data_IF_965361069714
#
_entry.id   IF_965361069714
#
_cell.length_a   1.000
_cell.length_b   1.000
_cell.length_c   1.000
_cell.angle_alpha   90.00
_cell.angle_beta   90.00
_cell.angle_gamma   90.00
#
_symmetry.space_group_name_H-M   'P 1'
#
loop_
_entity.id
_entity.type
_entity.pdbx_description
1 polymer ?
#
# COMPACT_ATOMS: atom_id res chain seq x y z
N UNK A 1 21.96 -15.77 12.26
CA UNK A 1 20.83 -15.50 11.46
C UNK A 1 19.70 -16.52 12.55
N UNK A 2 19.03 -15.17 12.98
CA UNK A 2 17.90 -16.05 13.76
C UNK A 2 16.96 -17.02 12.82
N UNK A 3 16.09 -17.96 14.11
CA UNK A 3 15.19 -18.88 13.12
C UNK A 3 14.54 -18.59 14.01
N UNK A 4 12.85 -18.57 12.68
CA UNK A 4 11.79 -18.40 13.35
C UNK A 4 10.85 -19.89 12.67
N UNK A 5 9.74 -20.88 13.25
CA UNK A 5 9.72 -21.26 12.97
C UNK A 5 8.11 -21.17 13.33
N UNK A 6 7.13 -21.44 12.33
CA UNK A 6 5.82 -21.22 12.33
C UNK A 6 4.77 -22.19 11.26
N UNK A 7 3.62 -22.09 11.42
CA UNK A 7 2.93 -22.71 10.37
C UNK A 7 2.50 -21.83 9.27
N UNK A 8 2.16 -20.36 9.35
CA UNK A 8 1.75 -19.93 8.54
C UNK A 8 3.01 -18.52 8.54
N UNK A 9 3.72 -17.98 7.51
CA UNK A 9 4.24 -16.91 7.10
C UNK A 9 4.12 -16.03 6.69
N UNK A 10 3.39 -14.81 6.72
CA UNK A 10 2.45 -13.56 6.27
C UNK A 10 3.87 -12.69 5.53
N UNK A 11 4.07 -12.19 4.39
CA UNK A 11 5.13 -11.11 3.91
C UNK A 11 3.76 -10.01 3.55
N UNK A 12 3.79 -8.84 4.17
CA UNK A 12 3.83 -7.84 4.35
C UNK A 12 2.44 -7.33 5.56
N UNK A 13 2.73 -6.56 6.16
CA UNK A 13 2.06 -5.79 7.00
C UNK A 13 1.01 -4.56 7.27
N UNK A 14 0.92 -4.72 6.01
CA UNK A 14 -0.45 -4.03 5.46
C UNK A 14 -1.95 -4.16 5.73
N UNK A 15 -3.08 -3.95 5.71
CA UNK A 15 -3.97 -4.10 6.12
C UNK A 15 -5.09 -5.78 5.49
N UNK A 16 -4.25 -6.13 4.16
CA UNK A 16 -4.64 -7.64 4.31
C UNK A 16 -4.03 -8.51 4.95
N UNK A 17 -2.27 -7.72 5.23
CA UNK A 17 -1.52 -9.06 6.05
C UNK A 17 -2.11 -9.34 7.70
N UNK A 18 -2.42 -7.73 7.82
CA UNK A 18 -2.57 -7.80 9.40
C UNK A 18 -4.18 -8.88 9.47
N UNK A 19 -5.17 -8.84 8.39
CA UNK A 19 -6.19 -9.13 8.90
C UNK A 19 -5.84 -11.09 8.68
N UNK A 20 -4.93 -11.30 7.68
CA UNK A 20 -4.50 -12.47 7.55
C UNK A 20 -4.05 -13.24 8.66
N UNK A 21 -2.99 -12.27 9.57
CA UNK A 21 -2.33 -12.59 10.93
C UNK A 21 -3.72 -12.82 11.78
N UNK A 22 -4.34 -11.94 11.82
CA UNK A 22 -5.54 -12.31 12.59
C UNK A 22 -6.31 -14.03 11.95
N UNK A 23 -6.36 -14.03 11.03
CA UNK A 23 -7.58 -14.77 10.52
C UNK A 23 -6.62 -15.69 10.86
N UNK A 24 -5.63 -16.32 10.44
CA UNK A 24 -5.44 -17.65 10.61
C UNK A 24 -4.84 -18.00 12.36
N UNK A 25 -4.64 -17.17 13.21
CA UNK A 25 -4.59 -17.22 14.27
C UNK A 25 -5.97 -17.77 14.82
N UNK A 26 -6.92 -16.95 14.53
CA UNK A 26 -8.54 -17.68 14.71
C UNK A 26 -8.50 -18.83 14.10
N UNK A 27 -7.66 -19.39 13.45
CA UNK A 27 -7.63 -20.68 12.88
C UNK A 27 -6.72 -21.62 13.81
N UNK A 28 -6.56 -21.33 14.72
CA UNK A 28 -5.43 -21.97 15.71
C UNK A 28 -3.81 -22.00 15.28
N UNK A 29 -3.57 -21.23 14.04
CA UNK A 29 -2.28 -21.58 13.18
C UNK A 29 -1.26 -20.60 14.13
N UNK A 30 -0.12 -20.71 14.41
CA UNK A 30 1.10 -20.13 14.60
C UNK A 30 1.75 -19.03 13.55
N UNK A 31 1.51 -17.81 13.50
CA UNK A 31 2.02 -17.15 12.72
C UNK A 31 3.13 -16.23 12.88
N UNK A 32 3.48 -15.79 11.78
CA UNK A 32 4.91 -14.22 11.65
C UNK A 32 4.63 -13.66 10.54
N UNK A 33 5.16 -12.62 10.60
CA UNK A 33 4.31 -11.41 9.62
C UNK A 33 6.18 -10.96 9.40
N UNK A 34 6.13 -10.96 8.22
CA UNK A 34 7.73 -9.39 7.54
C UNK A 34 6.82 -8.63 6.73
N UNK A 35 7.62 -7.59 7.19
CA UNK A 35 7.86 -6.44 6.32
C UNK A 35 8.87 -5.49 6.20
N UNK A 36 9.22 -4.97 5.34
CA UNK A 36 10.36 -4.15 4.60
C UNK A 36 10.24 -3.01 5.75
N UNK A 37 9.26 -2.24 6.57
CA UNK A 37 9.00 -1.06 7.07
C UNK A 37 9.32 -1.06 8.05
N UNK A 38 9.57 -0.37 9.26
CA UNK A 38 9.81 0.08 10.71
C UNK A 38 8.47 -0.09 11.37
N UNK A 39 7.59 -0.03 10.69
CA UNK A 39 6.21 -0.37 11.53
C UNK A 39 5.30 -0.81 10.11
N UNK A 40 4.07 -1.27 11.04
CA UNK A 40 3.25 -1.70 10.42
C UNK A 40 2.03 -1.00 9.63
N UNK A 41 0.92 -1.48 8.98
CA UNK A 41 0.40 -0.65 8.28
C UNK A 41 0.25 -0.45 6.84
N UNK A 42 1.66 -0.47 6.39
CA UNK A 42 2.11 -0.87 5.11
C UNK A 42 1.98 0.24 4.23
N UNK A 43 1.28 0.39 2.97
CA UNK A 43 1.08 2.07 2.51
C UNK A 43 0.27 2.90 2.72
N UNK A 44 -0.94 2.61 3.63
CA UNK A 44 -2.21 3.03 4.53
C UNK A 44 -0.96 3.93 5.25
N UNK A 45 -0.31 3.36 6.72
CA UNK A 45 0.50 4.07 7.26
C UNK A 45 1.10 4.87 6.86
N UNK A 46 1.84 4.63 5.98
CA UNK A 46 3.23 5.36 5.15
C UNK A 46 2.73 6.49 4.42
N UNK A 47 1.38 6.12 3.58
CA UNK A 47 1.34 7.43 2.64
C UNK A 47 -0.11 7.69 2.84
N UNK A 48 -0.50 7.79 3.93
CA UNK A 48 -2.07 8.20 3.60
C UNK A 48 -2.77 7.98 5.42
N UNK A 49 -2.20 8.17 6.12
CA UNK A 49 -2.53 8.07 7.78
C UNK A 49 -3.37 9.00 8.30
N UNK A 50 -3.95 9.89 7.33
CA UNK A 50 -4.76 10.88 8.23
C UNK A 50 -5.98 11.24 7.32
N UNK A 51 -5.75 9.64 5.65
CA UNK A 51 -6.54 10.15 4.73
C UNK A 51 -7.93 9.06 5.17
N UNK A 52 -9.13 9.64 5.01
CA UNK A 52 -10.59 8.91 5.28
C UNK A 52 -10.58 8.04 3.97
N UNK A 53 -10.57 6.54 4.49
CA UNK A 53 -10.83 5.88 3.73
C UNK A 53 -12.39 5.25 3.72
N UNK A 54 -13.28 5.44 2.36
CA UNK A 54 -14.79 4.98 2.37
C UNK A 54 -15.02 3.73 1.79
N UNK A 55 -14.62 3.28 1.73
CA UNK A 55 -14.28 1.31 0.54
C UNK A 55 -13.93 0.42 1.67
N UNK A 56 -14.52 0.84 3.05
CA UNK A 56 -14.12 -0.53 3.99
C UNK A 56 -15.25 -0.95 4.76
N UNK A 57 -15.81 -2.05 4.29
CA UNK A 57 -16.93 -2.22 4.79
C UNK A 57 -17.27 -2.18 6.38
N UNK A 58 -18.71 -1.50 6.85
CA UNK A 58 -18.73 -1.36 8.19
C UNK A 58 -18.41 -0.16 8.85
N UNK A 59 -17.47 0.72 7.87
CA UNK A 59 -17.16 1.81 8.34
C UNK A 59 -17.97 2.99 7.23
N UNK A 60 -18.66 4.03 7.74
CA UNK A 60 -19.13 5.18 6.43
C UNK A 60 -17.86 5.71 6.22
N UNK A 61 -16.75 5.55 7.13
CA UNK A 61 -15.29 6.48 6.71
C UNK A 61 -14.36 6.40 8.21
N UNK A 62 -13.47 5.89 7.94
CA UNK A 62 -12.28 5.23 9.06
C UNK A 62 -11.43 6.04 8.34
N UNK A 63 -10.24 6.85 9.23
CA UNK A 63 -8.82 7.29 8.74
C UNK A 63 -7.86 6.37 8.94
N UNK A 64 -7.08 6.42 7.89
CA UNK A 64 -6.20 5.21 7.57
C UNK A 64 -5.13 4.50 8.77
N UNK A 65 -4.56 5.49 9.41
CA UNK A 65 -4.50 5.10 10.49
C UNK A 65 -5.07 4.51 11.35
N UNK A 66 -6.33 4.80 11.85
CA UNK A 66 -7.23 4.46 12.53
C UNK A 66 -7.75 2.99 12.55
N UNK A 67 -7.81 3.00 10.50
CA UNK A 67 -8.16 1.27 10.34
C UNK A 67 -6.86 0.16 10.85
N UNK A 68 -5.82 0.99 10.88
CA UNK A 68 -3.90 -0.18 10.92
C UNK A 68 -4.24 -0.38 12.25
N UNK A 69 -4.63 0.32 12.99
CA UNK A 69 -4.53 0.39 15.02
C UNK A 69 -5.34 -0.87 15.31
N UNK A 70 -7.06 -0.44 14.61
CA UNK A 70 -8.11 -1.48 14.83
C UNK A 70 -7.68 -3.00 14.04
N UNK A 71 -6.40 -2.99 13.16
CA UNK A 71 -6.50 -4.48 12.67
C UNK A 71 -5.28 -4.91 13.07
N UNK A 72 -4.86 -4.15 13.57
CA UNK A 72 -3.09 -4.59 14.78
C UNK A 72 -3.95 -5.08 16.10
N UNK A 73 -5.14 -4.14 16.77
CA UNK A 73 -5.19 -4.93 17.81
C UNK A 73 -6.29 -6.14 17.85
N UNK A 74 -6.59 -5.84 15.80
CA UNK A 74 -7.40 -7.60 16.05
C UNK A 74 -6.33 -8.54 15.84
N UNK A 75 -5.42 -8.64 15.23
CA UNK A 75 -4.12 -9.10 14.94
C UNK A 75 -3.65 -9.80 16.14
N UNK A 76 -2.93 -8.70 17.01
CA UNK A 76 -2.51 -9.39 18.32
C UNK A 76 -3.61 -10.29 19.26
N UNK A 77 -4.59 -10.65 18.88
CA UNK A 77 -5.34 -11.41 19.82
C UNK A 77 -4.68 -12.81 19.57
N UNK A 78 -4.14 -12.91 18.36
CA UNK A 78 -3.26 -13.82 17.90
C UNK A 78 -2.09 -14.46 18.45
N UNK A 79 -1.26 -13.39 19.02
CA UNK A 79 -0.33 -12.87 19.03
C UNK A 79 0.94 -13.51 17.89
N UNK A 80 0.65 -12.89 16.74
CA UNK A 80 1.53 -13.36 16.08
C UNK A 80 3.11 -12.87 15.79
N UNK A 81 4.28 -13.34 15.18
CA UNK A 81 5.64 -12.63 15.48
C UNK A 81 5.65 -11.69 14.66
N UNK A 82 5.73 -10.52 14.71
CA UNK A 82 6.28 -9.34 13.94
C UNK A 82 7.70 -9.21 13.88
N UNK A 83 8.32 -9.46 11.99
CA UNK A 83 9.58 -9.20 11.69
C UNK A 83 9.71 -7.96 11.05
N UNK A 84 9.88 -6.95 11.33
CA UNK A 84 9.88 -5.41 10.69
C UNK A 84 11.18 -4.65 10.46
N UNK A 85 11.46 -4.31 9.28
CA UNK A 85 12.46 -4.18 8.69
C UNK A 85 13.55 -5.24 7.90
N UNK A 86 12.65 -6.15 7.72
CA UNK A 86 12.90 -7.66 6.73
C UNK A 86 12.27 -7.33 5.71
N UNK A 87 13.10 -7.70 4.73
CA UNK A 87 12.71 -8.04 3.10
C UNK A 87 12.89 -9.38 3.14
N UNK A 88 12.18 -10.49 2.38
CA UNK A 88 12.02 -11.55 1.99
C UNK A 88 12.61 -11.02 1.23
N UNK A 89 14.01 -12.31 0.42
CA UNK A 89 14.72 -12.12 -0.51
C UNK A 89 14.92 -13.64 -1.50
N UNK A 90 14.87 -14.81 -0.33
CA UNK A 90 14.43 -16.01 -0.92
C UNK A 90 13.63 -16.99 -0.48
N UNK A 91 13.28 -17.86 -1.64
CA UNK A 91 12.21 -18.89 -1.04
C UNK A 91 12.53 -20.25 -1.43
N UNK A 92 12.36 -21.52 -0.73
CA UNK A 92 12.81 -22.89 -0.48
C UNK A 92 11.16 -23.36 -0.74
N UNK A 93 11.08 -24.08 -1.52
CA UNK A 93 9.79 -24.88 -1.25
C UNK A 93 10.36 -26.52 -0.82
N UNK A 94 9.34 -27.08 0.17
CA UNK A 94 10.16 -28.54 0.83
C UNK A 94 7.99 -29.08 0.78
N UNK A 95 8.61 -30.54 0.65
CA UNK A 95 7.44 -31.10 0.39
C UNK A 95 6.56 -30.93 1.77
N UNK A 96 6.98 -30.72 3.14
CA UNK A 96 6.31 -30.33 3.91
C UNK A 96 6.43 -28.82 4.36
N UNK A 97 6.72 -28.19 3.89
CA UNK A 97 7.04 -26.65 4.15
C UNK A 97 7.85 -25.88 3.28
N UNK A 98 7.85 -24.70 3.61
CA UNK A 98 8.61 -23.53 3.19
C UNK A 98 10.02 -22.89 3.93
N UNK A 99 10.65 -22.74 3.55
CA UNK A 99 11.94 -21.76 4.11
C UNK A 99 11.91 -20.42 3.32
N UNK A 100 11.97 -19.29 3.86
CA UNK A 100 11.64 -18.16 3.16
C UNK A 100 13.42 -17.40 3.86
N UNK A 101 14.17 -16.99 3.53
CA UNK A 101 15.43 -16.04 4.02
C UNK A 101 14.91 -14.23 3.62
N UNK A 102 15.52 -13.40 4.89
CA UNK A 102 15.09 -12.36 4.71
C UNK A 102 16.51 -11.34 4.66
N UNK A 103 16.64 -10.18 4.27
CA UNK A 103 17.83 -9.36 4.63
C UNK A 103 17.44 -8.15 4.95
N UNK A 104 17.87 -7.65 5.91
CA UNK A 104 17.42 -6.20 7.03
C UNK A 104 17.49 -5.34 6.03
N UNK A 105 16.58 -4.30 6.32
CA UNK A 105 16.31 -2.96 5.46
C UNK A 105 17.44 -1.94 6.13
N UNK A 106 17.95 -2.08 7.27
CA UNK A 106 18.85 -1.52 7.51
C UNK A 106 20.41 -2.33 7.17
N UNK A 107 21.35 -1.58 6.88
CA UNK A 107 22.83 -2.18 6.72
C UNK A 107 23.49 -2.72 7.88
N UNK A 108 23.81 -3.77 7.85
CA UNK A 108 24.84 -4.09 9.50
C UNK A 108 23.54 -4.76 10.31
N UNK A 109 22.49 -5.26 9.79
CA UNK A 109 21.93 -5.96 10.97
C UNK A 109 21.59 -7.47 10.35
N UNK A 110 21.30 -8.03 10.97
CA UNK A 110 21.25 -9.73 10.79
C UNK A 110 19.69 -9.92 9.95
N UNK A 111 19.82 -10.74 9.18
CA UNK A 111 18.79 -11.26 8.23
C UNK A 111 18.12 -12.81 9.12
N UNK A 112 16.94 -13.14 8.88
CA UNK A 112 16.10 -13.85 9.61
C UNK A 112 15.96 -14.93 8.48
N UNK A 113 16.00 -16.14 9.05
CA UNK A 113 15.29 -17.67 8.69
C UNK A 113 14.28 -17.77 8.95
N UNK A 114 13.04 -17.95 8.13
CA UNK A 114 11.54 -18.55 9.02
C UNK A 114 11.12 -19.55 7.53
N UNK A 115 10.83 -20.65 8.66
CA UNK A 115 10.00 -21.88 8.51
C UNK A 115 9.06 -21.91 8.54
N UNK A 116 7.94 -22.37 7.68
CA UNK A 116 6.44 -22.11 7.91
C UNK A 116 5.75 -23.30 6.87
N UNK A 117 5.03 -23.81 7.29
CA UNK A 117 4.31 -24.60 6.52
C UNK A 117 3.80 -24.28 5.25
N UNK A 118 3.21 -22.90 4.89
CA UNK A 118 3.46 -22.17 3.80
C UNK A 118 3.00 -20.51 4.14
N UNK A 119 3.57 -19.59 2.85
CA UNK A 119 3.83 -17.93 2.74
C UNK A 119 2.00 -17.73 2.38
N UNK A 120 1.63 -16.65 2.95
CA UNK A 120 1.02 -16.00 2.42
C UNK A 120 1.37 -14.38 1.71
N UNK A 121 1.58 -13.92 0.45
CA UNK A 121 2.48 -12.72 0.08
C UNK A 121 1.56 -11.85 -0.04
N UNK A 122 1.24 -10.46 0.95
CA UNK A 122 -0.16 -9.93 1.22
C UNK A 122 1.38 -8.56 1.46
N UNK A 123 2.40 -8.48 0.44
CA UNK A 123 2.68 -6.91 0.08
C UNK A 123 2.22 -5.79 -0.55
N UNK A 124 1.39 -5.82 -0.94
CA UNK A 124 1.00 -4.92 -1.40
C UNK A 124 0.67 -4.34 -3.01
N UNK A 125 1.71 -3.23 -3.93
CA UNK A 125 2.24 -3.26 -4.85
C UNK A 125 3.87 -3.41 -5.12
N UNK A 126 4.36 -4.53 -3.13
CA UNK A 126 5.55 -4.41 -3.43
C UNK A 126 6.14 -3.11 -2.84
N UNK A 127 7.74 -3.15 -2.97
CA UNK A 127 8.49 -1.43 -2.67
C UNK A 127 7.92 -0.69 -3.68
N UNK A 128 7.22 0.86 -2.81
CA UNK A 128 7.01 1.48 -3.79
C UNK A 128 7.79 2.85 -3.60
N UNK A 129 8.26 3.24 -4.36
CA UNK A 129 8.93 5.00 -5.03
C UNK A 129 8.03 5.28 -5.51
N UNK A 130 8.09 6.71 -5.26
CA UNK A 130 7.22 7.40 -5.79
C UNK A 130 7.97 8.14 -6.95
N UNK A 131 7.30 8.46 -8.45
CA UNK A 131 7.70 8.79 -9.46
C UNK A 131 8.22 10.31 -9.18
N UNK A 132 9.10 9.87 -9.56
CA UNK A 132 9.57 11.73 -9.38
C UNK A 132 9.23 12.63 -10.61
N UNK A 133 8.65 14.11 -9.84
CA UNK A 133 8.34 15.27 -10.86
C UNK A 133 10.11 15.41 -11.21
N UNK A 134 9.89 15.57 -12.86
CA UNK A 134 11.00 15.28 -13.47
C UNK A 134 11.68 17.00 -13.65
N UNK A 135 10.80 17.80 -12.74
CA UNK A 135 11.20 19.17 -12.56
C UNK A 135 11.58 19.79 -11.48
N UNK A 136 11.58 18.96 -10.25
CA UNK A 136 11.93 19.45 -8.77
C UNK A 136 13.04 18.59 -7.93
N UNK A 137 13.50 17.10 -8.26
CA UNK A 137 13.98 16.57 -7.82
C UNK A 137 15.25 16.92 -6.83
N UNK A 138 15.83 18.26 -7.15
CA UNK A 138 16.41 18.70 -6.17
C UNK A 138 15.96 19.56 -4.96
N UNK A 139 14.69 19.13 -4.61
CA UNK A 139 13.45 19.77 -3.73
C UNK A 139 12.93 19.03 -3.18
N UNK A 140 13.22 17.44 -2.90
CA UNK A 140 12.82 16.57 -2.40
C UNK A 140 13.04 16.85 -0.94
N UNK A 141 11.75 16.79 0.04
CA UNK A 141 11.73 17.20 1.40
C UNK A 141 12.16 18.77 1.58
N UNK A 142 12.45 19.61 1.15
CA UNK A 142 12.85 21.06 0.53
C UNK A 142 11.45 21.32 0.24
N UNK A 143 10.65 21.24 0.27
CA UNK A 143 8.86 22.01 -0.62
C UNK A 143 8.46 20.94 -1.43
N UNK A 144 8.81 20.43 -2.13
CA UNK A 144 8.41 19.10 -2.52
C UNK A 144 8.27 17.53 -2.04
N UNK A 145 7.02 17.26 -2.14
CA UNK A 145 6.41 16.18 -1.50
C UNK A 145 6.07 15.06 -2.12
N UNK A 146 6.23 14.34 -2.40
CA UNK A 146 5.45 12.92 -2.76
C UNK A 146 4.31 12.30 -1.83
N UNK A 147 4.28 12.46 -0.41
CA UNK A 147 3.08 12.17 0.43
C UNK A 147 3.25 13.42 1.43
N UNK A 148 1.99 13.41 2.25
CA UNK A 148 1.76 13.93 2.94
C UNK A 148 1.26 13.72 4.28
N UNK A 149 2.32 12.92 5.29
CA UNK A 149 1.90 12.32 6.25
C UNK A 149 0.94 13.18 7.80
N UNK A 150 0.84 14.31 7.77
CA UNK A 150 0.51 15.33 8.62
C UNK A 150 0.09 16.20 7.46
N UNK A 151 -1.31 16.73 7.36
CA UNK A 151 -1.96 17.69 6.83
C UNK A 151 -1.60 18.84 7.23
N UNK A 152 -1.34 19.33 8.56
CA UNK A 152 -1.38 20.09 9.36
C UNK A 152 -0.03 21.21 9.26
N UNK A 153 1.02 19.91 8.78
CA UNK A 153 2.61 20.32 7.88
C UNK A 153 2.06 21.74 7.61
N UNK A 154 1.29 21.89 6.41
CA UNK A 154 0.76 22.65 5.51
C UNK A 154 -0.02 23.88 5.91
N UNK A 155 -1.03 24.03 6.60
CA UNK A 155 -1.59 24.64 7.06
C UNK A 155 -0.99 26.26 6.64
N UNK A 156 -1.63 26.93 5.92
CA UNK A 156 -1.29 28.18 5.62
C UNK A 156 -0.10 28.53 4.27
N UNK A 157 0.32 27.05 3.71
CA UNK A 157 0.82 27.09 2.58
C UNK A 157 0.29 27.49 1.09
N UNK A 158 0.87 28.19 0.57
CA UNK A 158 -0.02 28.52 -0.98
C UNK A 158 0.59 26.53 -1.30
N UNK A 159 -0.06 25.67 -2.03
CA UNK A 159 -0.09 24.36 -1.98
C UNK A 159 -0.24 23.97 -3.84
N UNK A 160 0.67 23.58 -4.43
CA UNK A 160 0.38 22.80 -6.24
C UNK A 160 0.55 21.60 -5.60
N UNK A 161 -0.82 20.69 -5.98
CA UNK A 161 -0.92 19.26 -5.93
C UNK A 161 -0.79 19.17 -7.88
N UNK A 162 -0.09 17.88 -7.97
CA UNK A 162 0.22 17.54 -9.43
C UNK A 162 -0.11 16.17 -9.21
N UNK A 163 -1.31 16.31 -10.31
CA UNK A 163 -1.79 14.58 -11.01
C UNK A 163 -3.04 14.70 -11.04
N UNK A 164 -3.32 13.36 -11.83
CA UNK A 164 -4.76 13.21 -11.91
C UNK A 164 -5.76 11.88 -11.19
N UNK A 165 -5.25 11.41 -10.37
CA UNK A 165 -5.26 9.74 -10.26
C UNK A 165 -6.24 9.98 -8.71
N UNK A 166 -6.89 9.39 -8.08
CA UNK A 166 -7.70 9.68 -6.74
C UNK A 166 -6.83 10.19 -5.74
N UNK A 167 -5.07 9.85 -5.28
CA UNK A 167 -5.02 10.20 -4.69
C UNK A 167 -3.92 12.17 -4.89
N UNK A 168 -4.26 12.52 -6.01
CA UNK A 168 -4.07 13.96 -6.31
C UNK A 168 -5.53 15.13 -5.54
N UNK A 169 -6.85 13.93 -6.30
CA UNK A 169 -7.57 14.41 -5.60
C UNK A 169 -8.13 14.43 -4.25
N UNK A 170 -7.99 13.29 -3.53
CA UNK A 170 -7.94 13.08 -1.86
C UNK A 170 -7.12 14.49 -1.76
N UNK A 171 -5.81 14.31 -1.85
CA UNK A 171 -4.88 15.32 -1.64
C UNK A 171 -5.39 17.34 -1.67
N UNK A 172 -5.92 17.18 -2.79
CA UNK A 172 -6.39 18.52 -3.30
C UNK A 172 -7.40 19.21 -2.06
N UNK A 173 -8.37 17.97 -2.03
CA UNK A 173 -9.46 18.18 -1.08
C UNK A 173 -9.46 18.30 0.30
N UNK A 174 -8.12 17.77 0.72
CA UNK A 174 -7.86 17.16 2.02
C UNK A 174 -7.30 18.68 2.51
N UNK A 175 -6.44 19.60 1.76
CA UNK A 175 -5.61 20.22 2.20
C UNK A 175 -6.62 21.94 1.51
N UNK A 176 -7.74 21.57 1.06
CA UNK A 176 -8.70 22.92 0.79
C UNK A 176 -8.49 23.29 1.99
N UNK A 177 -9.67 23.44 3.14
CA UNK A 177 -9.87 23.71 4.18
C UNK A 177 -8.64 24.40 5.55
N UNK A 178 -7.09 23.51 4.98
CA UNK A 178 -5.95 24.21 5.97
C UNK A 178 -4.90 25.10 5.29
N UNK A 179 -4.75 24.84 4.08
CA UNK A 179 -3.79 25.67 2.94
C UNK A 179 -4.33 27.16 3.03
N UNK A 180 -3.52 28.01 2.67
CA UNK A 180 -3.91 29.49 1.94
C UNK A 180 -4.20 29.56 0.94
N UNK A 181 -3.59 28.17 -0.11
CA UNK A 181 -4.80 27.98 -1.67
C UNK A 181 -4.01 26.98 -1.79
N UNK A 182 -4.93 26.63 -2.49
CA UNK A 182 -4.62 24.51 -3.19
C UNK A 182 -5.14 25.20 -4.71
N UNK A 183 -4.10 24.69 -5.58
CA UNK A 183 -4.46 24.33 -7.27
C UNK A 183 -3.95 22.87 -7.65
N UNK A 184 -4.59 22.36 -8.47
CA UNK A 184 -4.60 21.23 -8.40
C UNK A 184 -4.23 20.93 -10.23
N UNK A 185 -3.20 20.94 -10.08
CA UNK A 185 -2.15 20.56 -11.92
C UNK A 185 -1.86 19.05 -12.23
N UNK A 186 -2.83 19.19 -13.56
CA UNK A 186 -3.27 17.88 -14.37
C UNK A 186 -2.86 18.08 -15.80
N UNK A 187 -2.26 17.63 -16.29
CA UNK A 187 -1.92 17.72 -18.17
C UNK A 187 -3.09 16.69 -19.12
N UNK A 188 -4.29 16.73 -18.23
CA UNK A 188 -5.52 16.46 -19.24
C UNK A 188 -6.84 16.80 -18.79
N UNK A 189 -7.79 17.25 -18.97
CA UNK A 189 -8.89 17.83 -18.67
C UNK A 189 -9.62 16.97 -18.09
N UNK A 190 -9.69 15.77 -18.31
CA UNK A 190 -10.13 14.33 -17.77
C UNK A 190 -10.10 14.35 -16.39
N UNK A 191 -9.86 14.31 -14.94
CA UNK A 191 -9.67 13.03 -14.03
C UNK A 191 -9.77 11.65 -14.20
N UNK A 192 -8.51 10.74 -13.41
CA UNK A 192 -8.90 9.55 -12.62
C UNK A 192 -9.60 9.35 -11.84
N UNK A 193 -9.89 9.92 -11.05
CA UNK A 193 -10.53 9.63 -10.01
C UNK A 193 -11.69 9.06 -9.37
N UNK A 194 -12.42 8.94 -8.58
CA UNK A 194 -13.99 8.44 -8.19
C UNK A 194 -14.27 9.39 -9.00
N UNK A 195 -15.56 9.23 -9.70
CA UNK A 195 -16.82 10.39 -9.78
C UNK A 195 -17.02 10.78 -8.62
N UNK A 196 -17.75 10.83 -7.23
CA UNK A 196 -18.19 11.67 -6.40
C UNK A 196 -16.76 12.06 -5.84
N UNK A 197 -15.87 11.83 -6.06
CA UNK A 197 -14.21 13.00 -5.78
C UNK A 197 -14.26 13.85 -6.36
N UNK A 198 -14.29 13.59 -7.72
CA UNK A 198 -14.35 14.35 -8.87
C UNK A 198 -15.56 15.89 -9.04
N UNK A 199 -16.91 15.17 -8.25
CA UNK A 199 -17.28 16.12 -8.21
C UNK A 199 -17.14 17.24 -6.97
N UNK A 200 -16.66 16.60 -5.87
CA UNK A 200 -16.87 17.14 -4.88
C UNK A 200 -15.55 18.07 -5.23
N UNK A 201 -14.66 17.76 -6.03
CA UNK A 201 -13.54 18.93 -6.55
C UNK A 201 -14.06 20.15 -7.58
N UNK A 202 -14.92 20.07 -8.50
CA UNK A 202 -15.53 20.69 -9.20
C UNK A 202 -16.36 21.57 -8.01
N UNK A 203 -16.85 21.48 -7.16
CA UNK A 203 -17.75 21.92 -6.17
C UNK A 203 -16.96 22.94 -4.85
N UNK A 204 -15.45 22.83 -5.04
CA UNK A 204 -14.59 23.17 -4.35
C UNK A 204 -13.97 24.57 -4.46
N UNK A 205 -13.11 25.30 -3.66
CA UNK A 205 -12.31 25.90 -3.85
C UNK A 205 -11.01 26.15 -4.55
N UNK A 206 -10.59 24.83 -4.38
CA UNK A 206 -9.44 24.03 -5.29
C UNK A 206 -9.09 24.97 -6.59
N UNK A 207 -8.39 25.46 -7.11
CA UNK A 207 -8.14 26.15 -8.33
C UNK A 207 -7.69 24.92 -9.19
N UNK A 208 -8.10 24.64 -10.18
CA UNK A 208 -7.99 23.54 -11.66
C UNK A 208 -7.11 23.97 -12.57
N UNK A 209 -5.88 23.21 -12.74
CA UNK A 209 -4.97 23.97 -13.91
C UNK A 209 -4.88 23.32 -14.44
N UNK A 210 -5.78 22.50 -15.80
CA UNK A 210 -5.72 21.94 -16.90
C UNK A 210 -5.65 22.43 -18.25
N UNK A 211 -5.01 22.03 -18.88
CA UNK A 211 -4.20 21.18 -19.14
C UNK A 211 -2.71 21.43 -19.56
N UNK A 212 -2.01 21.04 -17.92
CA UNK A 212 -0.77 22.31 -18.11
C UNK A 212 0.01 20.94 -16.84
N UNK A 213 1.30 20.69 -17.40
CA UNK A 213 2.37 20.29 -16.81
C UNK A 213 3.65 21.26 -16.01
N UNK A 214 3.61 20.87 -14.92
CA UNK A 214 4.65 21.54 -13.83
C UNK A 214 6.72 20.62 -14.61
N UNK A 215 7.36 22.41 -15.12
CA UNK A 215 8.13 22.03 -16.09
C UNK A 215 9.16 22.75 -15.11
N UNK A 216 8.93 23.45 -14.16
CA UNK A 216 10.13 23.64 -13.98
C UNK A 216 9.76 24.08 -12.35
N UNK A 217 10.75 24.15 -11.19
CA UNK A 217 11.03 24.44 -9.88
C UNK A 217 11.75 25.27 -9.06
N UNK A 218 11.37 26.28 -8.80
CA UNK A 218 12.34 27.35 -8.10
C UNK A 218 12.38 27.41 -7.08
N UNK A 219 13.42 27.83 -6.66
CA UNK A 219 13.55 28.44 -5.05
C UNK A 219 14.84 28.51 -4.76
N UNK A 220 15.43 28.59 -3.25
CA UNK A 220 16.62 28.67 -2.96
C UNK A 220 16.75 27.28 -1.75
N UNK A 221 16.90 27.60 -0.63
CA UNK A 221 16.76 26.64 0.26
C UNK A 221 15.18 25.66 0.38
N UNK A 222 14.28 25.95 -0.44
CA UNK A 222 13.23 25.12 -0.41
C UNK A 222 12.39 25.91 -2.04
N UNK A 223 11.23 25.24 -2.06
CA UNK A 223 10.45 25.68 -3.12
C UNK A 223 9.77 27.18 -2.70
N UNK A 224 9.98 27.94 -3.36
CA UNK A 224 9.14 29.02 -3.87
C UNK A 224 8.53 29.64 -5.00
N UNK A 225 8.70 29.19 -5.83
CA UNK A 225 7.76 28.77 -7.30
C UNK A 225 7.77 27.41 -7.82
N UNK A 226 6.73 27.56 -9.13
CA UNK A 226 6.60 26.73 -10.24
C UNK A 226 6.70 27.23 -11.23
N UNK A 227 6.76 26.89 -12.33
CA UNK A 227 6.44 27.03 -13.73
C UNK A 227 5.68 25.87 -14.50
N UNK A 228 4.40 26.12 -14.95
CA UNK A 228 3.63 25.23 -15.86
C UNK A 228 3.31 25.71 -16.70
N UNK A 229 3.76 24.58 -17.69
CA UNK A 229 3.58 24.59 -19.15
C UNK A 229 2.49 24.10 -19.74
N UNK A 230 1.46 24.86 -20.58
CA UNK A 230 0.35 24.46 -20.65
C UNK A 230 0.19 23.04 -22.05
N UNK A 231 -0.83 22.05 -21.63
CA UNK A 231 0.44 20.85 -23.24
C UNK A 231 0.48 21.30 -24.27
N UNK A 232 -0.43 22.13 -24.94
CA UNK A 232 -0.70 21.83 -26.03
C UNK A 232 0.14 23.22 -27.03
N UNK A 233 -0.31 24.44 -26.23
CA UNK A 233 -0.02 25.63 -26.84
C UNK A 233 1.35 26.36 -26.40
N UNK A 234 2.11 25.74 -25.25
CA UNK A 234 3.09 25.41 -25.06
C UNK A 234 3.39 27.25 -24.36
N UNK A 235 2.28 27.31 -23.86
CA UNK A 235 1.53 29.08 -23.07
C UNK A 235 2.25 28.56 -21.78
N UNK A 236 3.33 29.15 -20.74
CA UNK A 236 4.11 29.49 -19.54
C UNK A 236 3.36 30.13 -18.69
N UNK A 237 3.15 29.58 -17.49
CA UNK A 237 2.76 30.22 -16.14
C UNK A 237 3.61 30.64 -15.25
N UNK A 238 3.97 31.44 -14.46
CA UNK A 238 4.71 31.33 -13.12
C UNK A 238 3.67 31.29 -11.81
N UNK A 239 3.80 30.49 -10.84
CA UNK A 239 3.30 30.75 -9.45
C UNK A 239 4.50 30.33 -8.45
N UNK A 240 4.15 31.43 -7.74
CA UNK A 240 4.35 31.41 -6.16
C UNK A 240 4.26 30.15 -5.16
N UNK A 241 4.74 29.48 -4.57
CA UNK A 241 4.07 28.22 -3.72
C UNK A 241 5.01 27.98 -2.79
N UNK A 242 4.52 27.62 -1.75
CA UNK A 242 5.60 27.06 -0.75
C UNK A 242 5.62 25.47 -0.36
N UNK A 243 5.09 24.94 -1.48
CA UNK A 243 4.57 23.41 -1.25
C UNK A 243 4.28 22.88 -2.73
N UNK A 244 4.74 21.87 -2.96
CA UNK A 244 4.38 21.00 -4.30
C UNK A 244 4.18 19.33 -4.02
N UNK A 245 2.58 18.97 -3.98
CA UNK A 245 2.87 17.58 -3.34
C UNK A 245 2.60 16.86 -4.89
N UNK A 246 3.88 16.02 -5.33
CA UNK A 246 3.82 14.90 -6.44
C UNK A 246 3.00 13.91 -6.18
N UNK A 247 1.67 14.04 -6.34
CA UNK A 247 0.76 12.58 -6.82
C UNK A 247 0.64 12.15 -8.06
N UNK A 248 1.63 11.84 -8.51
CA UNK A 248 1.67 11.38 -10.56
C UNK A 248 2.00 9.76 -9.95
N UNK A 249 1.60 8.91 -8.88
CA UNK A 249 1.64 7.75 -8.86
C UNK A 249 3.06 6.84 -8.48
N UNK A 250 3.47 5.73 -8.53
CA UNK A 250 4.56 5.01 -7.58
C UNK A 250 4.77 3.83 -8.66
N UNK A 251 6.20 4.01 -8.41
CA UNK A 251 6.96 2.70 -9.46
C UNK A 251 6.65 1.13 -8.20
N UNK A 252 6.34 0.21 -8.75
CA UNK A 252 6.15 -0.78 -7.76
C UNK A 252 6.68 -1.89 -8.28
N UNK A 253 7.24 -2.67 -7.35
CA UNK A 253 8.67 -3.43 -8.08
C UNK A 253 8.37 -4.75 -6.48
N UNK A 254 8.26 -5.87 -7.31
CA UNK A 254 8.03 -7.12 -6.17
C UNK A 254 9.56 -7.09 -5.45
N UNK A 255 10.56 -6.84 -6.23
CA UNK A 255 11.97 -7.34 -5.47
C UNK A 255 12.81 -8.28 -6.29
N UNK A 256 13.26 -9.09 -4.96
CA UNK A 256 13.73 -10.17 -5.07
C UNK A 256 12.53 -11.76 -5.18
N UNK A 257 11.28 -11.30 -4.71
CA UNK A 257 10.02 -12.00 -4.79
C UNK A 257 9.74 -11.97 -6.15
N UNK A 258 9.98 -11.12 -7.26
CA UNK A 258 9.77 -11.57 -8.74
C UNK A 258 10.33 -12.70 -9.17
N UNK A 259 11.98 -13.18 -8.85
CA UNK A 259 12.88 -13.99 -9.26
C UNK A 259 12.22 -15.58 -8.11
N UNK A 260 11.55 -15.50 -7.94
CA UNK A 260 11.19 -17.21 -6.81
C UNK A 260 10.27 -18.14 -8.67
N UNK A 261 9.89 -17.86 -9.03
CA UNK A 261 9.67 -18.11 -10.18
C UNK A 261 8.45 -18.09 -9.96
N UNK A 262 6.86 -17.46 -9.65
CA UNK A 262 5.70 -17.17 -9.97
C UNK A 262 5.37 -16.70 -11.01
N UNK A 263 4.47 -17.41 -11.46
CA UNK A 263 3.86 -16.21 -12.72
C UNK A 263 2.95 -14.98 -12.51
N UNK A 264 3.48 -14.32 -12.91
CA UNK A 264 3.39 -12.89 -13.29
C UNK A 264 2.59 -12.41 -14.11
N UNK A 265 1.66 -11.47 -13.88
CA UNK A 265 0.95 -10.70 -15.16
C UNK A 265 0.58 -9.03 -14.67
N UNK A 266 1.33 -7.93 -15.54
CA UNK A 266 2.00 -6.67 -15.04
C UNK A 266 2.17 -6.25 -13.83
N UNK A 267 2.81 -7.34 -13.36
CA UNK A 267 4.46 -7.04 -12.20
C UNK A 267 3.04 -7.41 -10.65
N UNK A 268 1.90 -8.42 -10.92
CA UNK A 268 1.37 -8.88 -10.47
C UNK A 268 1.35 -11.04 -9.99
N UNK A 269 1.46 -11.05 -8.60
CA UNK A 269 1.22 -12.51 -8.74
C UNK A 269 -0.17 -13.37 -9.16
N UNK A 270 -0.19 -14.16 -10.18
CA UNK A 270 -1.21 -14.83 -10.91
C UNK A 270 -1.87 -16.00 -9.61
N UNK A 271 -2.87 -15.83 -9.23
CA UNK A 271 -3.54 -16.75 -8.45
C UNK A 271 -4.64 -17.33 -8.76
N UNK A 272 -5.18 -18.58 -8.18
CA UNK A 272 -6.34 -19.09 -8.80
C UNK A 272 -7.65 -18.42 -7.80
N UNK A 273 -8.84 -19.04 -7.37
CA UNK A 273 -9.97 -18.79 -7.29
C UNK A 273 -9.46 -19.16 -5.60
N UNK A 274 -8.47 -19.94 -4.93
CA UNK A 274 -8.36 -20.28 -3.89
C UNK A 274 -7.14 -19.19 -3.19
N UNK A 275 -6.92 -18.53 -3.65
CA UNK A 275 -5.58 -17.42 -3.98
C UNK A 275 -4.15 -18.25 -4.00
N UNK A 276 -4.07 -19.28 -4.49
CA UNK A 276 -2.64 -20.34 -4.86
C UNK A 276 -2.20 -19.36 -5.92
N UNK A 277 -0.86 -19.59 -5.84
CA UNK A 277 0.19 -19.50 -6.81
C UNK A 277 0.43 -20.65 -7.78
N UNK A 278 1.11 -20.63 -8.56
CA UNK A 278 2.09 -21.96 -9.35
C UNK A 278 2.97 -22.53 -8.31
N UNK A 279 3.49 -21.72 -7.49
CA UNK A 279 4.49 -22.55 -6.48
C UNK A 279 3.54 -23.23 -5.65
N UNK A 280 3.85 -24.69 -5.21
CA UNK A 280 3.34 -24.71 -3.74
C UNK A 280 3.45 -24.30 -2.64
N UNK A 281 2.61 -24.26 -1.71
CA UNK A 281 2.48 -23.55 -0.56
C UNK A 281 2.68 -21.71 -0.40
N UNK A 282 2.99 -21.50 -1.92
CA UNK A 282 2.69 -19.93 -2.07
C UNK A 282 1.45 -19.56 -2.28
N UNK A 283 0.89 -18.82 -1.22
CA UNK A 283 -0.49 -17.98 -1.72
C UNK A 283 -0.30 -16.27 -1.52
N UNK A 284 -1.25 -15.79 -2.37
CA UNK A 284 -0.90 -14.38 -2.80
C UNK A 284 -2.32 -14.00 -2.35
N UNK A 285 -2.49 -12.52 -1.46
CA UNK A 285 -3.77 -11.87 -1.53
C UNK A 285 -3.62 -10.19 -1.34
N UNK A 286 -5.00 -9.52 -1.80
CA UNK A 286 -4.62 -7.98 -1.61
C UNK A 286 -4.02 -7.67 -3.05
N UNK A 287 -4.00 -6.24 -2.92
CA UNK A 287 -3.45 -5.98 -4.31
C UNK A 287 -2.06 -6.42 -5.31
N UNK A 288 -1.13 -7.27 -4.53
CA UNK A 288 0.00 -8.01 -5.65
C UNK A 288 -0.74 -9.03 -5.96
N UNK A 289 -1.94 -9.80 -5.57
CA UNK A 289 -2.83 -10.99 -6.62
C UNK A 289 -3.81 -10.46 -7.70
N UNK A 290 -3.50 -10.81 -8.46
CA UNK A 290 -4.25 -11.22 -9.78
C UNK A 290 -5.00 -12.30 -10.46
N UNK A 291 -6.27 -11.65 -10.81
CA UNK A 291 -6.90 -13.24 -11.34
C UNK A 291 -8.01 -12.38 -11.81
N UNK A 292 -9.06 -13.30 -12.59
CA UNK A 292 -9.72 -12.53 -13.49
C UNK A 292 -11.26 -11.93 -12.56
N UNK A 293 -11.32 -10.62 -12.95
CA UNK A 293 -12.21 -10.01 -12.12
C UNK A 293 -11.72 -9.58 -10.93
N UNK A 294 -10.62 -9.41 -10.90
CA UNK A 294 -9.86 -8.64 -9.48
C UNK A 294 -10.53 -7.29 -9.61
N UNK A 295 -10.38 -6.52 -8.23
CA UNK A 295 -10.68 -5.62 -7.76
C UNK A 295 -9.90 -5.29 -6.94
N UNK A 296 -9.24 -4.14 -7.22
CA UNK A 296 -8.36 -3.65 -6.09
C UNK A 296 -8.94 -2.68 -5.26
N UNK A 297 -9.59 -3.61 -3.70
CA UNK A 297 -10.20 -3.22 -2.70
C UNK A 297 -9.59 -3.50 -1.37
N UNK A 298 -9.43 -2.78 -0.32
CA UNK A 298 -8.73 -3.52 0.81
C UNK A 298 -9.59 -4.41 1.48
N UNK A 299 -11.31 -4.23 0.94
CA UNK A 299 -12.43 -5.27 1.37
C UNK A 299 -12.23 -6.35 0.83
N UNK A 300 -11.55 -6.37 -0.51
CA UNK A 300 -11.68 -7.61 -1.40
C UNK A 300 -10.06 -8.38 -0.71
N UNK A 301 -9.21 -7.49 -0.73
CA UNK A 301 -8.30 -8.41 0.17
C UNK A 301 -8.64 -9.33 1.25
N UNK A 302 -9.11 -8.66 1.82
CA UNK A 302 -10.06 -9.12 3.16
C UNK A 302 -10.11 -10.60 3.14
N UNK A 303 -11.47 -10.43 2.19
CA UNK A 303 -12.00 -12.09 1.87
C UNK A 303 -10.88 -12.95 0.50
N UNK A 304 -10.02 -12.35 0.01
CA UNK A 304 -8.62 -13.33 -0.43
C UNK A 304 -7.88 -13.72 0.72
N UNK A 305 -7.86 -12.85 2.02
CA UNK A 305 -6.78 -13.53 2.71
C UNK A 305 -7.21 -14.51 3.22
N UNK A 306 -8.77 -14.40 3.60
CA UNK A 306 -9.25 -15.36 4.28
C UNK A 306 -9.64 -16.50 3.86
N UNK A 307 -9.37 -16.88 2.37
CA UNK A 307 -9.53 -17.72 1.56
C UNK A 307 -8.83 -18.26 1.64
N UNK A 308 -6.98 -17.73 0.80
CA UNK A 308 -6.10 -18.26 1.43
C UNK A 308 -5.95 -18.91 2.59
N UNK A 309 -6.03 -18.31 3.84
CA UNK A 309 -6.18 -19.13 5.34
C UNK A 309 -6.36 -19.95 5.31
N UNK A 310 -7.98 -20.54 5.05
CA UNK A 310 -8.50 -21.40 4.62
C UNK A 310 -8.30 -22.84 4.06
N UNK A 311 -7.90 -22.66 2.87
CA UNK A 311 -6.49 -23.69 2.08
C UNK A 311 -5.55 -23.73 2.15
N UNK A 312 -4.80 -22.83 3.26
CA UNK A 312 -3.44 -22.70 4.11
C UNK A 312 -3.72 -23.96 4.79
N UNK A 313 -4.76 -24.02 5.88
CA UNK A 313 -5.26 -25.20 7.08
C UNK A 313 -4.88 -26.20 6.66
N UNK A 314 -5.02 -27.19 5.76
CA UNK A 314 -4.92 -28.79 5.46
C UNK A 314 -3.68 -28.90 5.11
N UNK A 315 -3.02 -27.77 5.14
CA UNK A 315 -1.35 -27.57 4.58
C UNK A 315 -0.81 -27.82 6.28
N UNK A 316 -1.17 -27.36 7.13
CA UNK A 316 -0.90 -27.13 8.45
C UNK A 316 -1.38 -28.00 9.42
N UNK A 317 -2.33 -28.67 9.03
CA UNK A 317 -2.86 -30.18 9.43
C UNK A 317 -4.08 -30.69 9.06
N UNK A 318 -3.61 -32.09 8.41
CA UNK A 318 -4.28 -32.52 7.50
C UNK A 318 -5.93 -33.01 7.91
N UNK A 319 -6.29 -32.74 8.83
CA UNK A 319 -7.36 -33.40 9.64
C UNK A 319 -8.06 -31.88 9.67
N UNK A 320 -7.99 -30.74 9.16
CA UNK A 320 -8.59 -29.35 9.41
C UNK A 320 -9.18 -29.02 7.57
N UNK A 321 -10.47 -29.17 7.59
CA UNK A 321 -10.96 -28.29 6.91
C UNK A 321 -10.88 -27.44 5.91
N UNK A 322 -11.21 -26.84 4.41
CA UNK A 322 -10.91 -25.60 3.91
C UNK A 322 -12.04 -24.76 4.42
N UNK A 323 -13.81 -25.58 4.47
CA UNK A 323 -14.16 -24.86 5.73
C UNK A 323 -14.55 -24.91 6.97
N UNK A 324 -14.36 -23.76 7.96
CA UNK A 324 -14.78 -24.19 9.11
C UNK A 324 -16.11 -24.37 9.52
N UNK A 325 -16.87 -25.12 10.39
CA UNK A 325 -18.08 -24.82 10.37
C UNK A 325 -18.30 -23.29 11.13
N UNK A 326 -19.46 -23.12 11.17
CA UNK A 326 -20.01 -21.77 12.35
C UNK A 326 -19.58 -22.30 13.31
N UNK A 327 -19.35 -21.06 14.02
CA UNK A 327 -19.55 -20.69 15.53
C UNK A 327 -20.21 -21.21 16.48
N UNK A 328 -21.86 -21.38 15.84
CA UNK A 328 -22.83 -21.63 16.24
C UNK A 328 -23.16 -23.53 16.11
N UNK A 329 -22.17 -24.14 15.37
CA UNK A 329 -21.90 -25.46 15.33
C UNK A 329 -21.21 -25.71 16.99
N UNK A 330 -20.53 -25.57 17.56
CA UNK A 330 -19.69 -25.79 18.58
C UNK A 330 -20.72 -25.34 20.14
N UNK A 331 -21.77 -25.10 20.20
CA UNK A 331 -23.08 -25.10 21.07
C UNK A 331 -23.76 -25.67 21.02
#
# INVERSE_FOLDING_TARGET
MDEVTVDVLIIGAGPVGLYGAYYAGFRGMSVAVIDSLPEVGGQLAALYPEKNIYDVAGFPAVRGQDLVDALLEQAQQSKPTFLLEQRATTVDIHDDGVTVTTEPSTPGEPGVTVHARAVLIAGGMGTFEPKELPAGGDFAGRGLRYFVPRLADLTGHDVVVVGGGDSAVDWALALEPLANSVALVHRRDAFRAHEKSVAQLQESSVELVTPYEVTEVHGGDAVERVTLEHVETKETVSRDVKTVVAAIGFLTDLGPMAEWGMDLKRRRILVDRTQRTNLPRVFAAGDIAMYEGKVALISVGFGEAATAINHIAPLVNTKWKTTPGHSSDAL
#
